data_IF_003721608674
#
_entry.id   IF_003721608674
#
_cell.length_a   1.000
_cell.length_b   1.000
_cell.length_c   1.000
_cell.angle_alpha   90.00
_cell.angle_beta   90.00
_cell.angle_gamma   90.00
#
_symmetry.space_group_name_H-M   'P 1'
#
loop_
_entity.id
_entity.type
_entity.pdbx_description
1 polymer ?
#
# COMPACT_ATOMS: atom_id res chain seq x y z
N UNK A 1 25.40 34.48 -45.49
CA UNK A 1 26.66 35.60 -44.44
C UNK A 1 26.30 35.70 -43.17
N UNK A 2 27.04 35.54 -41.93
CA UNK A 2 26.66 35.99 -40.75
C UNK A 2 25.81 35.42 -39.64
N UNK A 3 25.61 35.17 -38.53
CA UNK A 3 26.68 34.89 -37.60
C UNK A 3 26.32 34.87 -36.29
N UNK A 4 26.75 33.67 -35.26
CA UNK A 4 26.13 33.12 -34.55
C UNK A 4 26.44 34.39 -33.36
N UNK A 5 25.63 34.01 -32.32
CA UNK A 5 26.43 34.13 -31.13
C UNK A 5 25.57 33.32 -29.91
N UNK A 6 26.02 32.64 -28.83
CA UNK A 6 26.00 31.45 -27.81
C UNK A 6 25.96 32.59 -26.73
N UNK A 7 24.91 32.39 -25.49
CA UNK A 7 25.21 32.50 -24.10
C UNK A 7 24.94 31.79 -22.97
N UNK A 8 26.39 31.30 -22.81
CA UNK A 8 26.22 30.31 -21.44
C UNK A 8 26.11 31.05 -20.46
N UNK A 9 25.50 30.74 -19.73
CA UNK A 9 25.32 30.98 -18.27
C UNK A 9 25.78 30.08 -17.22
N UNK A 10 26.81 30.70 -16.63
CA UNK A 10 27.48 29.87 -15.15
C UNK A 10 26.71 29.89 -14.22
N UNK A 11 26.65 28.92 -13.37
CA UNK A 11 25.65 28.62 -11.60
C UNK A 11 27.22 28.60 -11.28
N UNK A 12 27.83 29.14 -10.37
CA UNK A 12 28.69 29.56 -9.42
C UNK A 12 28.24 28.37 -8.37
N UNK A 13 28.47 27.31 -7.78
CA UNK A 13 28.51 26.84 -6.64
C UNK A 13 29.10 27.41 -5.32
N UNK A 14 28.55 27.79 -4.63
CA UNK A 14 28.62 28.65 -2.58
C UNK A 14 28.93 27.51 -1.63
N UNK A 15 29.55 26.96 -1.15
CA UNK A 15 29.58 26.18 0.04
C UNK A 15 28.90 26.17 1.04
N UNK A 16 28.01 26.05 2.43
CA UNK A 16 27.39 25.70 3.06
C UNK A 16 28.39 25.09 4.23
N UNK A 17 28.88 26.45 5.31
CA UNK A 17 29.00 25.61 6.34
C UNK A 17 28.61 24.39 7.32
N UNK A 18 30.43 23.76 7.58
CA UNK A 18 30.08 22.46 8.44
C UNK A 18 29.54 23.04 10.03
N UNK A 19 28.79 22.05 10.33
CA UNK A 19 28.52 22.59 11.51
C UNK A 19 28.73 20.90 12.44
N UNK A 20 29.69 21.29 13.41
CA UNK A 20 30.06 20.80 14.06
C UNK A 20 29.10 20.33 15.33
N UNK A 21 29.08 18.49 15.39
CA UNK A 21 28.75 17.45 15.88
C UNK A 21 29.57 17.27 16.81
N UNK A 22 29.01 17.88 18.36
CA UNK A 22 29.84 17.44 19.56
C UNK A 22 29.10 16.04 20.55
N UNK A 23 30.27 15.12 19.80
CA UNK A 23 30.53 13.74 20.65
C UNK A 23 30.66 14.11 22.64
N UNK A 24 29.40 13.24 22.75
CA UNK A 24 29.90 12.70 24.59
C UNK A 24 29.67 11.51 24.54
N UNK A 25 30.86 11.03 24.87
CA UNK A 25 31.48 9.72 25.40
C UNK A 25 31.58 9.51 26.81
N UNK A 26 30.82 8.75 27.10
CA UNK A 26 31.25 7.66 28.38
C UNK A 26 31.34 7.60 30.04
N UNK A 27 31.11 6.86 30.56
CA UNK A 27 31.15 6.38 32.28
C UNK A 27 30.76 6.98 33.33
N UNK A 28 29.62 6.39 34.30
CA UNK A 28 30.53 4.73 34.71
C UNK A 28 29.70 4.56 36.08
N UNK A 29 29.87 2.86 36.06
CA UNK A 29 28.91 2.02 37.62
C UNK A 29 29.63 2.52 38.30
N UNK A 30 29.06 2.20 39.78
CA UNK A 30 29.50 0.98 40.14
C UNK A 30 28.66 -0.23 40.85
N UNK A 31 29.13 -1.26 41.23
CA UNK A 31 28.50 -2.37 41.88
C UNK A 31 27.67 -2.56 43.18
N UNK A 32 26.93 -3.15 43.73
CA UNK A 32 26.68 -4.19 44.33
C UNK A 32 26.01 -5.15 44.61
N UNK A 33 26.15 -6.42 45.29
CA UNK A 33 26.01 -7.42 46.26
C UNK A 33 24.18 -8.07 45.78
N UNK A 34 23.84 -9.23 45.50
CA UNK A 34 24.28 -10.57 46.08
C UNK A 34 22.73 -11.02 46.88
N UNK A 35 21.65 -11.97 46.18
CA UNK A 35 21.80 -13.37 46.70
C UNK A 35 21.25 -14.55 45.97
N UNK A 36 21.89 -15.76 46.03
CA UNK A 36 21.48 -17.04 45.36
C UNK A 36 20.80 -17.31 46.38
N UNK A 37 20.33 -19.18 45.22
CA UNK A 37 19.50 -20.08 46.20
C UNK A 37 17.81 -20.14 45.53
N UNK A 38 17.27 -21.04 45.24
CA UNK A 38 17.67 -22.70 44.71
C UNK A 38 16.69 -23.24 44.34
N UNK A 39 16.60 -24.13 42.97
CA UNK A 39 16.66 -25.44 42.48
C UNK A 39 15.49 -25.75 43.56
N UNK A 40 14.51 -26.38 43.56
CA UNK A 40 13.97 -27.89 43.40
C UNK A 40 12.26 -28.66 43.54
N UNK A 41 11.80 -29.05 42.49
CA UNK A 41 10.69 -30.17 42.52
C UNK A 41 11.32 -31.00 43.57
N UNK A 42 10.47 -32.55 43.59
CA UNK A 42 8.80 -32.38 43.44
C UNK A 42 8.28 -33.51 44.47
N UNK A 43 7.10 -34.03 44.65
CA UNK A 43 6.73 -35.02 45.29
C UNK A 43 5.23 -35.11 45.18
N UNK A 44 4.34 -36.49 44.32
CA UNK A 44 3.15 -36.73 43.84
C UNK A 44 2.46 -37.50 45.02
N UNK A 45 0.88 -37.38 45.24
CA UNK A 45 0.13 -38.13 45.85
C UNK A 45 -1.28 -38.04 44.99
N UNK A 46 -1.10 -39.63 44.47
CA UNK A 46 -1.80 -40.81 44.78
C UNK A 46 -4.02 -40.45 45.06
N UNK A 47 -4.21 -41.30 44.45
CA UNK A 47 -5.59 -41.73 43.31
C UNK A 47 -6.87 -41.04 44.89
N UNK A 48 -8.07 -40.99 44.47
CA UNK A 48 -9.27 -41.39 44.54
C UNK A 48 -10.24 -41.57 43.72
N UNK A 49 -10.73 -42.57 43.41
CA UNK A 49 -11.66 -43.17 42.62
C UNK A 49 -13.38 -42.61 43.49
N UNK A 50 -14.22 -42.25 43.05
CA UNK A 50 -15.46 -42.00 42.97
C UNK A 50 -16.01 -42.09 41.75
N UNK A 51 -17.20 -43.31 41.71
CA UNK A 51 -17.93 -43.43 41.11
C UNK A 51 -19.44 -42.36 40.65
N UNK A 52 -19.83 -42.20 39.37
CA UNK A 52 -21.43 -41.88 39.09
C UNK A 52 -21.75 -40.17 39.45
N UNK A 53 -22.43 -39.82 37.89
CA UNK A 53 -23.52 -39.83 37.67
C UNK A 53 -23.62 -39.50 36.31
N UNK A 54 -24.28 -39.47 35.51
CA UNK A 54 -25.15 -39.42 34.05
C UNK A 54 -25.25 -37.98 33.77
N UNK A 55 -24.41 -37.14 33.23
CA UNK A 55 -24.98 -35.71 32.05
C UNK A 55 -24.91 -36.23 30.42
N UNK A 56 -25.67 -36.16 30.19
CA UNK A 56 -25.26 -36.52 28.53
C UNK A 56 -25.67 -34.99 28.21
N UNK A 57 -24.17 -33.75 27.83
CA UNK A 57 -24.06 -32.67 27.26
C UNK A 57 -23.60 -33.94 25.81
N UNK A 58 -24.80 -33.02 24.77
CA UNK A 58 -24.85 -33.32 23.61
C UNK A 58 -23.93 -32.38 23.27
N UNK A 59 -22.72 -32.58 22.92
CA UNK A 59 -21.86 -31.94 21.95
C UNK A 59 -21.97 -32.22 20.55
N UNK A 60 -22.68 -30.94 20.16
CA UNK A 60 -23.22 -30.50 18.77
C UNK A 60 -21.56 -30.70 18.22
N UNK A 61 -21.07 -31.28 17.66
CA UNK A 61 -20.07 -31.07 16.77
C UNK A 61 -20.28 -29.95 15.41
N UNK A 62 -20.63 -28.81 15.78
CA UNK A 62 -20.02 -27.85 15.31
C UNK A 62 -19.21 -27.86 13.91
N UNK A 63 -19.17 -28.61 12.92
CA UNK A 63 -18.55 -28.80 11.94
C UNK A 63 -18.35 -27.09 11.61
N UNK A 64 -17.79 -27.11 11.70
CA UNK A 64 -16.91 -25.69 11.07
C UNK A 64 -16.91 -25.94 9.65
N UNK A 65 -17.07 -25.37 9.34
CA UNK A 65 -17.88 -25.63 7.41
C UNK A 65 -16.59 -24.53 7.33
N UNK A 66 -14.99 -24.95 7.21
CA UNK A 66 -14.09 -24.37 6.41
C UNK A 66 -14.48 -24.20 4.84
N UNK A 67 -15.39 -23.48 4.49
CA UNK A 67 -15.05 -22.72 3.14
C UNK A 67 -13.69 -22.76 2.57
N UNK A 68 -13.27 -24.17 1.97
CA UNK A 68 -11.78 -23.84 0.93
C UNK A 68 -12.63 -22.47 0.22
N UNK A 69 -12.36 -21.26 0.86
CA UNK A 69 -12.32 -20.12 -0.47
C UNK A 69 -11.07 -20.13 -1.09
N UNK A 70 -11.42 -21.20 -2.39
CA UNK A 70 -10.11 -21.67 -3.08
C UNK A 70 -10.19 -19.98 -3.45
N UNK A 71 -8.51 -19.72 -3.43
CA UNK A 71 -8.25 -18.10 -3.80
C UNK A 71 -8.06 -18.06 -4.89
N UNK A 72 -8.54 -17.55 -5.72
CA UNK A 72 -8.60 -17.10 -6.92
C UNK A 72 -7.78 -16.01 -7.26
N UNK A 73 -6.92 -16.42 -8.30
CA UNK A 73 -5.83 -15.09 -8.51
C UNK A 73 -6.43 -14.90 -10.55
N UNK A 74 -6.02 -13.21 -10.15
CA UNK A 74 -5.88 -12.81 -11.84
C UNK A 74 -4.20 -12.89 -12.04
N UNK A 75 -3.61 -13.11 -13.27
CA UNK A 75 -2.51 -13.30 -13.41
C UNK A 75 -2.23 -11.95 -14.41
N UNK A 76 -1.18 -10.51 -13.77
CA UNK A 76 -0.56 -9.85 -14.57
C UNK A 76 0.13 -10.38 -15.67
N UNK A 77 -0.75 -9.95 -17.21
CA UNK A 77 -0.02 -10.16 -18.35
C UNK A 77 1.02 -9.89 -18.76
N UNK A 78 1.93 -8.77 -18.28
CA UNK A 78 3.21 -8.36 -18.72
C UNK A 78 4.35 -9.09 -17.71
N UNK A 79 3.88 -8.83 -16.46
CA UNK A 79 4.82 -9.21 -15.45
C UNK A 79 4.43 -10.90 -14.77
N UNK A 80 3.77 -11.44 -15.19
CA UNK A 80 3.18 -12.52 -14.86
C UNK A 80 2.82 -13.04 -12.84
N UNK A 81 2.91 -11.41 -12.73
CA UNK A 81 2.46 -10.99 -11.16
C UNK A 81 1.10 -11.66 -10.93
N UNK A 82 0.50 -12.58 -9.53
CA UNK A 82 -0.08 -12.81 -9.41
C UNK A 82 -1.41 -12.12 -8.23
N UNK A 83 -2.45 -11.75 -8.81
CA UNK A 83 -3.40 -10.79 -7.49
C UNK A 83 -4.61 -11.70 -7.37
N UNK A 84 -4.85 -11.75 -5.94
CA UNK A 84 -6.57 -12.32 -4.90
C UNK A 84 -7.13 -11.65 -5.94
N UNK A 85 -8.44 -12.33 -6.28
CA UNK A 85 -9.56 -12.00 -6.70
C UNK A 85 -10.48 -10.70 -5.68
N UNK A 86 -10.50 -11.37 -4.53
CA UNK A 86 -11.04 -10.90 -3.11
C UNK A 86 -9.77 -10.80 -2.14
N UNK A 87 -9.69 -10.20 -1.08
CA UNK A 87 -9.16 -10.55 0.04
C UNK A 87 -9.23 -9.20 1.32
N UNK A 88 -9.50 -9.34 2.26
CA UNK A 88 -9.76 -8.04 3.48
C UNK A 88 -8.33 -7.69 3.76
N UNK A 89 -8.03 -6.05 3.19
CA UNK A 89 -7.03 -5.89 3.32
C UNK A 89 -6.87 -4.84 4.89
N UNK A 90 -5.75 -4.85 5.49
CA UNK A 90 -5.08 -4.33 6.51
C UNK A 90 -5.93 -2.77 6.93
N UNK A 91 -6.42 -2.71 8.05
CA UNK A 91 -7.32 -1.66 8.35
C UNK A 91 -9.09 -1.45 7.21
N UNK A 92 -8.78 -2.53 6.61
CA UNK A 92 -10.40 -2.69 6.10
C UNK A 92 -11.57 -3.28 6.30
N UNK A 93 -12.55 -3.20 6.77
CA UNK A 93 -14.13 -3.99 7.28
C UNK A 93 -14.18 -5.01 6.60
N UNK A 94 -14.33 -4.53 4.97
CA UNK A 94 -14.74 -5.49 4.22
C UNK A 94 -13.79 -6.18 3.29
N UNK A 95 -14.42 -7.15 3.16
CA UNK A 95 -13.44 -7.88 1.44
C UNK A 95 -13.34 -6.93 0.43
N UNK A 96 -12.17 -6.13 -0.31
CA UNK A 96 -12.57 -6.54 -1.75
C UNK A 96 -12.47 -6.88 -2.64
N UNK A 97 -12.72 -6.28 -3.52
CA UNK A 97 -12.72 -6.96 -5.21
C UNK A 97 -11.52 -6.52 -6.13
N UNK A 98 -10.59 -7.44 -6.68
CA UNK A 98 -10.13 -7.07 -7.62
C UNK A 98 -10.85 -6.38 -8.98
N UNK A 99 -10.73 -4.95 -9.69
CA UNK A 99 -11.29 -4.57 -10.86
C UNK A 99 -10.20 -4.30 -11.93
N UNK A 100 -8.75 -4.32 -11.57
CA UNK A 100 -8.04 -4.23 -12.75
C UNK A 100 -6.52 -4.65 -12.23
N UNK A 101 -5.75 -5.16 -12.88
CA UNK A 101 -4.56 -5.56 -12.84
C UNK A 101 -3.59 -4.45 -13.82
N UNK A 102 -2.66 -4.03 -13.55
CA UNK A 102 -1.68 -3.27 -14.87
C UNK A 102 -0.49 -3.39 -14.01
N UNK A 103 1.20 -2.52 -14.96
CA UNK A 103 2.31 -2.56 -14.60
C UNK A 103 2.70 -1.08 -14.91
N UNK A 104 4.09 -1.26 -14.14
CA UNK A 104 4.78 0.54 -13.96
C UNK A 104 5.93 0.05 -14.75
N UNK A 105 6.21 0.59 -16.38
CA UNK A 105 7.57 0.55 -16.79
C UNK A 105 8.23 1.93 -16.20
N UNK A 106 9.68 1.98 -16.50
CA UNK A 106 10.46 3.15 -16.61
C UNK A 106 11.46 2.98 -17.80
N UNK A 107 11.79 3.48 -18.71
CA UNK A 107 12.62 3.72 -19.54
C UNK A 107 13.91 4.10 -18.99
N UNK A 108 14.57 3.49 -19.49
CA UNK A 108 16.17 4.19 -19.01
C UNK A 108 16.94 4.16 -20.09
N UNK A 109 17.45 5.58 -20.62
CA UNK A 109 18.06 5.46 -21.87
C UNK A 109 16.88 5.17 -23.07
N UNK A 110 17.44 3.82 -23.51
CA UNK A 110 16.87 3.28 -24.82
C UNK A 110 15.94 1.92 -24.07
N UNK A 111 15.81 1.48 -23.11
CA UNK A 111 15.15 0.20 -22.40
C UNK A 111 14.05 0.29 -21.65
N UNK A 112 13.11 0.00 -21.32
CA UNK A 112 11.98 -0.27 -20.90
C UNK A 112 12.11 -1.09 -20.04
N UNK A 113 12.43 -0.88 -18.53
CA UNK A 113 12.24 -1.76 -17.67
C UNK A 113 11.26 -2.07 -16.35
N UNK A 114 10.49 -2.77 -16.34
CA UNK A 114 9.37 -3.16 -15.47
C UNK A 114 9.84 -3.12 -14.34
N UNK A 115 9.06 -2.10 -13.54
CA UNK A 115 9.31 -1.32 -11.39
C UNK A 115 8.72 -2.63 -11.02
N UNK A 116 7.36 -2.50 -10.98
CA UNK A 116 6.09 -3.03 -10.60
C UNK A 116 4.68 -3.54 -11.12
N UNK A 117 4.26 -4.62 -10.69
CA UNK A 117 2.61 -4.69 -10.89
C UNK A 117 1.63 -3.97 -9.70
N UNK A 118 0.51 -3.54 -10.32
CA UNK A 118 -0.41 -2.96 -9.57
C UNK A 118 -1.96 -3.71 -9.56
N UNK A 119 -2.53 -4.23 -8.69
CA UNK A 119 -3.89 -4.09 -8.71
C UNK A 119 -4.91 -3.34 -8.03
N UNK A 120 -5.74 -3.34 -8.43
CA UNK A 120 -6.85 -1.95 -8.11
C UNK A 120 -8.03 -2.66 -7.24
N UNK A 121 -8.63 -2.36 -6.05
CA UNK A 121 -9.27 -3.16 -5.62
C UNK A 121 -10.40 -1.86 -5.14
N UNK A 122 -11.85 -2.16 -5.19
CA UNK A 122 -12.90 -1.36 -4.32
C UNK A 122 -13.28 -2.57 -3.87
N UNK A 123 -14.37 -2.07 -2.47
CA UNK A 123 -15.66 -2.41 -1.63
C UNK A 123 -16.66 -2.85 -3.02
N UNK A 124 -17.41 -3.33 -3.42
CA UNK A 124 -18.56 -4.08 -4.27
C UNK A 124 -19.89 -3.25 -3.67
N UNK A 125 -19.98 -2.09 -2.64
CA UNK A 125 -21.16 -1.88 -2.33
C UNK A 125 -20.81 0.04 -3.31
N UNK A 126 -19.72 0.31 -3.86
CA UNK A 126 -19.57 1.34 -4.25
C UNK A 126 -20.31 1.26 -5.91
N UNK A 127 -20.66 0.34 -6.15
CA UNK A 127 -21.54 0.34 -7.43
C UNK A 127 -23.02 0.82 -7.53
N UNK A 128 -23.19 1.03 -6.60
CA UNK A 128 -24.54 1.69 -6.05
C UNK A 128 -24.40 3.13 -6.49
N UNK A 129 -23.14 3.73 -6.28
CA UNK A 129 -22.84 5.13 -7.16
C UNK A 129 -22.68 5.44 -7.81
N UNK A 130 -21.84 4.44 -8.68
CA UNK A 130 -21.72 4.33 -10.65
C UNK A 130 -22.81 3.90 -11.18
N UNK A 131 -24.01 4.31 -10.68
CA UNK A 131 -25.35 4.07 -11.75
C UNK A 131 -25.24 5.19 -13.02
N UNK A 132 -24.64 6.17 -12.74
CA UNK A 132 -24.54 6.89 -13.94
C UNK A 132 -23.81 6.37 -15.47
N UNK A 133 -22.91 5.33 -15.02
CA UNK A 133 -22.13 4.83 -15.97
C UNK A 133 -22.77 3.54 -16.19
N UNK A 134 -23.82 3.53 -16.01
CA UNK A 134 -24.34 1.69 -16.35
C UNK A 134 -24.36 1.75 -17.46
N UNK A 135 -24.16 0.42 -18.48
CA UNK A 135 -24.20 -0.05 -19.98
C UNK A 135 -23.56 0.93 -20.90
N UNK A 136 -22.40 1.99 -20.56
CA UNK A 136 -21.09 2.46 -20.96
C UNK A 136 -20.45 1.96 -21.38
N UNK A 137 -19.57 2.49 -22.70
CA UNK A 137 -18.42 1.48 -23.07
C UNK A 137 -17.03 1.52 -22.20
N UNK A 138 -16.53 0.43 -22.27
CA UNK A 138 -15.28 0.67 -22.48
C UNK A 138 -13.78 1.85 -22.41
N UNK A 139 -14.24 2.66 -23.41
CA UNK A 139 -13.92 3.54 -23.63
C UNK A 139 -14.03 5.00 -23.19
N UNK A 140 -15.65 4.91 -23.08
CA UNK A 140 -16.55 6.11 -22.35
C UNK A 140 -16.31 6.12 -20.81
N UNK A 141 -16.05 4.67 -20.26
CA UNK A 141 -15.12 4.32 -18.46
C UNK A 141 -14.30 5.14 -18.47
N UNK A 142 -13.26 4.14 -19.51
CA UNK A 142 -12.01 4.76 -19.22
C UNK A 142 -11.66 6.06 -19.33
N UNK A 143 -12.21 6.76 -20.17
CA UNK A 143 -12.32 9.04 -20.63
C UNK A 143 -12.99 9.45 -19.43
N UNK A 144 -13.87 8.54 -18.45
CA UNK A 144 -14.89 9.70 -17.75
C UNK A 144 -13.98 10.02 -16.49
N UNK A 145 -13.34 11.37 -16.21
CA UNK A 145 -12.42 11.62 -15.25
C UNK A 145 -13.49 12.36 -13.89
N UNK A 146 -14.99 12.08 -14.38
CA UNK A 146 -16.09 12.06 -13.51
C UNK A 146 -16.12 11.33 -12.89
N UNK A 147 -15.80 9.90 -13.14
CA UNK A 147 -16.03 8.21 -13.02
C UNK A 147 -15.26 8.37 -11.83
N UNK A 148 -13.70 8.61 -12.67
CA UNK A 148 -12.23 8.87 -11.68
C UNK A 148 -13.04 9.44 -10.11
N UNK A 149 -13.41 10.52 -10.22
CA UNK A 149 -13.84 11.77 -8.88
C UNK A 149 -14.93 11.12 -7.92
N UNK A 150 -15.71 9.86 -8.73
CA UNK A 150 -16.82 10.06 -8.08
C UNK A 150 -16.26 8.39 -7.06
N UNK A 151 -15.56 7.46 -7.77
CA UNK A 151 -15.12 6.40 -7.05
C UNK A 151 -14.10 7.08 -6.01
N UNK A 152 -13.32 7.90 -6.18
CA UNK A 152 -12.43 8.88 -5.26
C UNK A 152 -13.26 9.24 -4.17
N UNK A 153 -14.33 10.18 -4.25
CA UNK A 153 -15.24 10.48 -3.04
C UNK A 153 -15.56 9.89 -2.48
N UNK A 154 -16.24 8.97 -2.92
CA UNK A 154 -16.89 7.37 -2.24
C UNK A 154 -16.55 7.35 -1.09
N UNK A 155 -17.34 7.31 0.45
CA UNK A 155 -16.70 6.81 1.72
C UNK A 155 -16.31 5.06 1.52
N UNK A 156 -16.63 4.10 0.72
CA UNK A 156 -16.37 2.86 0.32
C UNK A 156 -14.98 2.81 0.24
N UNK A 157 -14.19 1.95 0.95
CA UNK A 157 -12.71 1.68 0.95
C UNK A 157 -12.42 1.08 -0.30
N UNK A 158 -11.76 1.65 -0.76
CA UNK A 158 -10.13 1.41 -2.11
C UNK A 158 -8.83 0.56 -1.28
N UNK A 159 -8.46 0.01 -2.56
CA UNK A 159 -6.92 -0.45 -2.28
C UNK A 159 -6.36 -0.05 -3.24
N UNK A 160 -5.17 -0.19 -3.59
CA UNK A 160 -3.86 -0.22 -4.56
C UNK A 160 -2.47 -1.30 -4.10
N UNK A 161 -2.84 -2.36 -4.50
CA UNK A 161 -1.67 -3.20 -3.97
C UNK A 161 -0.72 -3.05 -5.01
N UNK A 162 0.49 -2.39 -4.67
CA UNK A 162 1.58 -2.81 -5.96
C UNK A 162 2.52 -4.00 -4.99
N UNK A 163 3.16 -4.65 -6.14
CA UNK A 163 4.18 -5.71 -6.11
C UNK A 163 5.25 -5.52 -6.84
N UNK A 164 6.43 -5.28 -6.19
CA UNK A 164 7.80 -5.07 -6.92
C UNK A 164 8.17 -6.31 -7.85
N UNK A 165 8.26 -5.85 -8.96
CA UNK A 165 9.12 -7.31 -9.82
C UNK A 165 11.03 -6.97 -9.96
N UNK A 166 11.48 -6.38 -9.07
CA UNK A 166 12.60 -5.70 -9.08
C UNK A 166 12.73 -5.49 -7.54
N UNK A 167 14.17 -5.19 -7.32
CA UNK A 167 14.43 -4.24 -6.08
C UNK A 167 14.47 -3.18 -6.53
N UNK A 168 14.37 -2.10 -5.90
CA UNK A 168 14.10 -0.56 -5.98
C UNK A 168 14.72 0.06 -4.31
N UNK A 169 15.77 0.72 -4.71
CA UNK A 169 15.98 1.73 -2.64
C UNK A 169 14.48 2.21 -2.77
N UNK A 170 14.69 2.34 -1.35
CA UNK A 170 13.11 2.95 -0.55
C UNK A 170 13.25 4.87 -0.89
N UNK A 171 14.39 4.97 -0.79
CA UNK A 171 14.55 6.84 -1.40
C UNK A 171 14.14 6.54 -2.91
N UNK A 172 14.66 5.93 -3.37
CA UNK A 172 14.22 5.84 -4.92
C UNK A 172 13.01 6.02 -5.68
N UNK A 173 11.95 5.07 -4.55
CA UNK A 173 10.75 4.35 -4.60
C UNK A 173 10.17 6.06 -4.52
N UNK A 174 10.39 6.26 -3.27
CA UNK A 174 9.64 7.80 -2.44
C UNK A 174 9.96 8.60 -3.69
N UNK A 175 10.83 9.38 -3.57
CA UNK A 175 11.45 10.15 -4.83
C UNK A 175 10.47 10.16 -6.18
N UNK A 176 10.40 9.04 -6.85
CA UNK A 176 9.40 9.02 -7.93
C UNK A 176 8.15 8.89 -7.40
N UNK A 177 7.62 8.46 -6.89
CA UNK A 177 6.22 8.94 -5.88
C UNK A 177 5.90 10.09 -6.08
N UNK A 178 6.33 10.86 -5.10
CA UNK A 178 7.00 12.13 -4.78
C UNK A 178 7.03 13.85 -5.89
N UNK A 179 7.54 12.83 -7.09
CA UNK A 179 7.57 13.66 -8.14
C UNK A 179 6.73 13.52 -8.79
N UNK A 180 5.57 12.19 -9.03
CA UNK A 180 4.28 12.31 -9.03
C UNK A 180 3.28 12.68 -8.48
N UNK A 181 3.95 12.41 -7.48
CA UNK A 181 2.33 13.51 -6.49
C UNK A 181 2.18 15.28 -6.36
N UNK A 182 3.64 15.97 -6.22
CA UNK A 182 3.27 17.21 -6.03
C UNK A 182 3.05 18.17 -6.69
N UNK A 183 2.74 17.97 -8.24
CA UNK A 183 2.63 18.62 -9.55
C UNK A 183 0.79 18.43 -8.92
N UNK A 184 0.09 17.75 -8.06
CA UNK A 184 -1.10 17.80 -8.31
C UNK A 184 -1.45 18.32 -7.02
N UNK A 185 -0.60 18.86 -6.50
CA UNK A 185 -0.92 19.57 -5.10
C UNK A 185 -0.84 21.11 -5.16
N UNK A 186 -1.88 21.51 -5.40
CA UNK A 186 -1.53 23.00 -5.61
C UNK A 186 -1.61 23.86 -4.44
N UNK A 187 -0.08 24.38 -3.88
CA UNK A 187 -0.07 25.04 -2.56
C UNK A 187 -0.32 23.99 -1.42
N UNK A 188 0.74 23.17 -0.63
CA UNK A 188 0.36 22.61 0.17
C UNK A 188 0.78 23.22 1.21
N UNK A 189 -0.57 22.70 2.02
CA UNK A 189 -0.45 22.94 3.73
C UNK A 189 0.01 22.31 4.86
N UNK A 190 0.03 22.71 5.86
CA UNK A 190 1.48 22.37 6.84
C UNK A 190 0.67 20.75 7.28
N UNK A 191 -0.70 20.49 6.94
CA UNK A 191 -1.26 19.18 7.18
C UNK A 191 -0.64 18.54 5.72
N UNK A 192 -0.48 18.97 4.68
CA UNK A 192 -0.09 17.98 3.91
C UNK A 192 1.42 17.91 3.80
N UNK A 193 2.11 18.91 4.27
CA UNK A 193 3.46 18.49 4.42
C UNK A 193 4.27 17.57 5.66
N UNK A 194 3.14 17.53 6.34
CA UNK A 194 3.35 16.45 7.80
C UNK A 194 2.54 15.01 6.90
N UNK A 195 1.62 15.03 6.47
CA UNK A 195 0.93 13.83 5.49
C UNK A 195 2.54 13.13 4.73
N UNK A 196 3.17 14.20 3.62
CA UNK A 196 3.82 13.78 3.24
C UNK A 196 5.36 13.29 3.57
N UNK A 197 5.59 13.90 4.89
CA UNK A 197 6.61 13.60 5.79
C UNK A 197 6.56 12.16 6.15
N UNK A 198 5.07 11.71 7.00
CA UNK A 198 4.79 10.52 7.95
C UNK A 198 4.44 9.52 6.52
N UNK A 199 4.12 9.99 4.73
CA UNK A 199 4.34 8.97 4.33
C UNK A 199 5.75 9.18 3.71
N UNK A 200 6.52 9.01 3.70
CA UNK A 200 8.06 9.29 3.32
C UNK A 200 8.90 7.92 4.46
N UNK A 201 8.34 8.67 5.68
CA UNK A 201 8.84 8.17 6.54
C UNK A 201 8.39 6.14 6.63
N UNK A 202 7.74 5.74 6.01
CA UNK A 202 7.31 4.28 5.56
C UNK A 202 8.31 3.73 4.70
N UNK A 203 8.85 4.37 4.08
CA UNK A 203 9.87 3.99 2.85
C UNK A 203 11.69 3.74 3.25
N UNK A 204 11.66 5.24 4.60
CA UNK A 204 12.93 5.29 4.76
C UNK A 204 13.88 4.67 5.19
N UNK A 205 15.15 4.57 4.40
CA UNK A 205 15.69 2.95 5.25
C UNK A 205 15.42 1.77 5.00
N UNK A 206 13.84 1.51 4.29
CA UNK A 206 13.55 0.36 3.66
C UNK A 206 14.03 -0.29 2.92
N UNK A 207 14.41 -1.54 2.87
CA UNK A 207 15.46 -2.11 1.85
C UNK A 207 13.94 -2.59 0.87
N UNK A 208 13.72 -2.06 -0.53
CA UNK A 208 12.08 -2.65 -1.47
C UNK A 208 12.84 -4.13 -2.52
N UNK A 209 12.92 -5.09 -2.18
CA UNK A 209 13.11 -6.35 -2.50
C UNK A 209 12.32 -6.40 -3.62
N UNK A 210 12.87 -7.38 -4.90
CA UNK A 210 11.41 -7.99 -5.98
C UNK A 210 10.78 -8.60 -4.66
N UNK A 211 9.28 -8.77 -4.83
CA UNK A 211 8.45 -9.61 -4.13
C UNK A 211 7.75 -8.33 -3.06
N UNK A 212 8.39 -7.49 -2.37
CA UNK A 212 7.91 -6.57 -1.62
C UNK A 212 6.42 -5.86 -1.86
N UNK A 213 5.33 -6.10 -1.09
CA UNK A 213 4.23 -5.88 -1.29
C UNK A 213 3.48 -4.51 -0.70
N UNK A 214 3.50 -3.49 -1.45
CA UNK A 214 2.89 -2.15 -0.83
C UNK A 214 1.70 -1.73 -0.96
N UNK A 215 0.82 -1.66 -0.13
CA UNK A 215 -0.41 -1.35 -0.16
C UNK A 215 -1.18 0.20 0.49
N UNK A 216 -1.74 0.32 -0.60
CA UNK A 216 -2.52 2.08 -0.25
C UNK A 216 -4.01 2.01 -0.23
N UNK A 217 -4.39 2.32 0.66
CA UNK A 217 -5.86 2.36 1.03
C UNK A 217 -6.49 3.17 2.00
N UNK A 218 -7.38 3.77 0.87
CA UNK A 218 -8.29 4.67 1.07
C UNK A 218 -9.70 4.41 1.69
N UNK A 219 -9.31 4.70 2.88
CA UNK A 219 -10.78 4.41 3.86
C UNK A 219 -11.84 5.26 3.53
N UNK A 220 -11.54 6.50 2.84
CA UNK A 220 -12.06 7.99 2.81
C UNK A 220 -11.23 9.13 2.22
N UNK A 221 -11.91 9.99 1.47
CA UNK A 221 -11.11 10.89 0.78
C UNK A 221 -9.97 11.47 1.70
N UNK A 222 -10.34 11.30 2.68
CA UNK A 222 -8.71 12.54 3.63
C UNK A 222 -8.51 11.40 4.03
N UNK A 223 -8.40 9.60 4.44
CA UNK A 223 -7.42 9.17 4.74
C UNK A 223 -6.83 7.84 4.37
N UNK A 224 -5.74 8.03 4.16
CA UNK A 224 -5.24 6.92 3.35
C UNK A 224 -4.48 5.78 4.23
N UNK A 225 -4.32 4.61 4.51
CA UNK A 225 -3.76 3.84 5.07
C UNK A 225 -2.43 3.10 4.24
N UNK A 226 -0.94 2.78 4.36
CA UNK A 226 0.16 2.36 4.29
C UNK A 226 0.57 1.54 4.70
N UNK A 227 0.99 -0.13 4.52
CA UNK A 227 1.28 -0.93 4.37
C UNK A 227 2.35 -1.57 3.70
N UNK A 228 3.48 -1.97 4.55
CA UNK A 228 4.68 -2.65 3.48
C UNK A 228 5.20 -3.74 4.07
N UNK A 229 5.07 -4.82 3.11
CA UNK A 229 5.35 -6.19 3.63
C UNK A 229 6.49 -6.76 2.50
N UNK A 230 7.90 -7.04 3.42
CA UNK A 230 9.05 -7.62 2.93
C UNK A 230 8.39 -9.18 1.93
N UNK A 231 7.57 -10.18 3.10
CA UNK A 231 6.84 -11.21 2.54
C UNK A 231 5.62 -11.67 2.83
N UNK A 232 5.25 -11.51 1.64
CA UNK A 232 3.55 -11.84 1.35
C UNK A 232 2.46 -10.80 2.07
N UNK A 233 1.76 -11.09 1.86
CA UNK A 233 0.75 -9.61 2.11
C UNK A 233 0.45 -9.28 3.96
N UNK A 234 0.74 -7.70 3.60
CA UNK A 234 0.75 -6.92 5.04
C UNK A 234 -0.32 -7.77 5.92
N UNK A 235 0.07 -7.56 7.12
CA UNK A 235 -1.04 -8.26 8.23
C UNK A 235 -1.18 -6.80 9.07
N UNK A 236 -0.73 -5.16 9.29
CA UNK A 236 -0.18 -4.36 10.11
C UNK A 236 -0.23 -3.45 9.08
N UNK A 237 -0.61 -1.91 9.79
CA UNK A 237 -0.85 -0.54 8.90
C UNK A 237 0.70 -0.09 9.43
N UNK A 238 1.75 0.32 8.26
CA UNK A 238 2.89 1.19 9.11
C UNK A 238 2.38 2.47 8.79
N UNK A 239 1.54 2.76 8.71
CA UNK A 239 0.94 4.53 8.51
C UNK A 239 -0.10 4.74 7.98
N UNK A 240 -0.58 5.84 8.51
CA UNK A 240 -1.77 6.66 8.49
C UNK A 240 -1.63 8.06 8.16
N UNK A 241 -2.30 8.71 6.90
CA UNK A 241 -1.58 9.53 6.20
C UNK A 241 -3.45 10.63 6.27
N UNK A 242 -3.14 11.88 6.84
CA UNK A 242 -4.76 12.74 7.34
C UNK A 242 -4.39 13.60 6.01
N UNK A 243 -4.54 13.41 4.89
CA UNK A 243 -4.89 14.38 4.21
C UNK A 243 -5.65 14.08 2.49
N UNK A 244 -6.71 15.13 2.64
CA UNK A 244 -7.58 15.26 1.85
C UNK A 244 -6.33 15.41 0.00
N UNK A 245 -5.91 16.46 0.08
CA UNK A 245 -4.65 16.56 -0.92
C UNK A 245 -3.92 15.74 -1.19
N UNK A 246 -2.93 14.78 -0.31
CA UNK A 246 -2.30 13.96 -0.58
C UNK A 246 -2.83 12.47 -1.13
N UNK A 247 -4.25 12.06 -0.41
CA UNK A 247 -4.68 10.98 -1.02
C UNK A 247 -5.42 10.77 -1.82
N UNK A 248 -5.66 12.31 -2.31
CA UNK A 248 -6.49 12.59 -4.26
C UNK A 248 -5.31 13.09 -4.75
N UNK A 249 -4.32 13.42 -4.78
CA UNK A 249 -3.11 13.99 -5.71
C UNK A 249 -2.37 12.02 -5.80
N UNK A 250 -2.29 11.32 -5.07
CA UNK A 250 -1.97 9.75 -4.92
C UNK A 250 -2.95 8.98 -5.68
N UNK A 251 -3.77 9.13 -5.77
CA UNK A 251 -4.78 8.62 -6.46
C UNK A 251 -5.45 9.03 -8.07
N UNK A 252 -5.18 10.15 -8.46
CA UNK A 252 -4.56 10.57 -9.45
C UNK A 252 -3.32 10.19 -10.63
N UNK A 253 -2.34 9.83 -9.60
CA UNK A 253 -1.03 9.47 -10.01
C UNK A 253 -1.72 7.93 -10.76
N UNK A 254 -2.54 6.90 -10.27
CA UNK A 254 -2.72 6.19 -10.55
C UNK A 254 -3.54 5.92 -11.44
N UNK A 255 -4.70 6.56 -11.78
CA UNK A 255 -6.12 6.57 -12.00
C UNK A 255 -6.74 7.98 -12.98
N UNK A 256 -6.07 9.08 -12.46
CA UNK A 256 -6.19 10.18 -13.62
C UNK A 256 -5.89 10.51 -14.68
N UNK A 257 -5.71 11.52 -15.06
CA UNK A 257 -5.92 11.76 -16.51
C UNK A 257 -4.40 11.38 -17.36
N UNK A 258 -3.35 11.29 -16.56
CA UNK A 258 -1.96 11.32 -16.81
C UNK A 258 -1.49 9.71 -16.20
N UNK A 259 -2.28 8.59 -16.11
CA UNK A 259 -1.74 7.79 -14.95
C UNK A 259 -0.29 6.99 -15.21
N UNK A 260 0.37 6.82 -14.08
CA UNK A 260 1.71 6.20 -14.36
C UNK A 260 1.61 5.32 -14.60
N UNK A 261 0.68 4.08 -14.62
CA UNK A 261 0.24 2.75 -15.30
C UNK A 261 -0.80 2.77 -15.98
N UNK A 262 -0.66 3.26 -17.23
CA UNK A 262 -2.10 3.55 -18.71
C UNK A 262 -2.84 2.25 -18.30
N UNK A 263 -2.18 0.95 -18.63
CA UNK A 263 -2.54 -0.61 -18.24
C UNK A 263 -3.40 -0.99 -17.36
N UNK A 264 -3.16 -0.24 -15.90
CA UNK A 264 -4.02 -0.69 -14.51
C UNK A 264 -4.99 0.47 -15.08
N UNK A 265 -5.09 1.92 -15.74
CA UNK A 265 -6.29 2.12 -15.95
C UNK A 265 -7.61 1.74 -16.71
N UNK A 266 -6.70 0.95 -17.82
CA UNK A 266 -7.59 0.59 -18.93
C UNK A 266 -8.24 -0.81 -18.23
N UNK A 267 -7.58 -1.48 -17.68
CA UNK A 267 -8.01 -2.92 -16.87
C UNK A 267 -9.33 -2.66 -15.60
N UNK A 268 -9.02 -1.23 -15.25
CA UNK A 268 -9.62 -1.20 -13.72
C UNK A 268 -11.15 -0.93 -14.77
N UNK A 269 -10.80 0.12 -16.14
CA UNK A 269 -12.37 0.56 -17.26
C UNK A 269 -13.11 -0.75 -17.47
N UNK A 270 -12.10 -1.47 -17.78
CA UNK A 270 -12.56 -3.35 -18.29
C UNK A 270 -13.42 -3.76 -17.05
N UNK A 271 -12.92 -3.62 -15.85
CA UNK A 271 -13.33 -4.43 -14.62
C UNK A 271 -15.16 -3.88 -14.46
N UNK A 272 -15.08 -2.79 -14.66
CA UNK A 272 -15.55 -2.10 -14.38
C UNK A 272 -16.87 -2.15 -15.05
N UNK A 273 -16.86 -1.94 -16.45
CA UNK A 273 -17.67 -1.99 -17.23
C UNK A 273 -18.60 -3.41 -17.34
N UNK A 274 -17.78 -4.09 -17.05
CA UNK A 274 -18.03 -5.84 -16.80
C UNK A 274 -19.37 -5.92 -15.57
N UNK A 275 -19.07 -5.27 -14.28
CA UNK A 275 -20.26 -4.92 -13.61
C UNK A 275 -21.09 -3.76 -13.52
N UNK A 276 -20.80 -2.72 -14.30
CA UNK A 276 -22.12 -1.92 -14.63
C UNK A 276 -22.38 -2.02 -16.16
N UNK A 277 -23.39 -3.28 -16.23
CA UNK A 277 -24.31 -3.77 -17.02
C UNK A 277 -25.87 -2.96 -17.09
#
# INVERSE_FOLDING_TARGET
MLGAVAASTTLCFSPSTTVVLKRISNSTLPLSHGHSFSLSSPTPLHFSSHKSSRRHSHFLAHAASSSVTSTEYVKEPATNVKFQTSFIVPGCSNSLTLFGTGYREKVFAIIGVKVYAAGFYLDQSIISELNAWKRQSKEAIQGSSSLVKTIFQSSFEKSLQIILVRDVDGKTFWDALSEAMLPRIPEPTTADENALTAFRSVFQDRPLKKETIIILTWLNPARLLVSVSSQGLPSTVDATIESSNVASALFDVFLGDSPVSPSLKTSVAEGLSKVLK
#
